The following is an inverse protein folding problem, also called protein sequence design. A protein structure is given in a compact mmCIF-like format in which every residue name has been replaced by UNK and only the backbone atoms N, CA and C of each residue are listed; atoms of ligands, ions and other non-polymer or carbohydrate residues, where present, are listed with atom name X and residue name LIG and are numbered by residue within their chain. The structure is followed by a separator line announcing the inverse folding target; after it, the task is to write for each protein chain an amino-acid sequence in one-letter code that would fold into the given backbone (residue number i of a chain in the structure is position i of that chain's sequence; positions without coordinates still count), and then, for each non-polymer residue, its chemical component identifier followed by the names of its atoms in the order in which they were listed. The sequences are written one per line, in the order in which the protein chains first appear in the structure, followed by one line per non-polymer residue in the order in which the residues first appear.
data_IF_738091458708
#
_entry.id   IF_738091458708
#
_cell.length_a   1.000
_cell.length_b   1.000
_cell.length_c   1.000
_cell.angle_alpha   90.00
_cell.angle_beta   90.00
_cell.angle_gamma   90.00
#
_symmetry.space_group_name_H-M   'P 1'
#
loop_
_entity.id
_entity.type
_entity.pdbx_description
1 polymer ?
#
# COMPACT_ATOMS: atom_id res chain seq x y z
N UNK A 1 -10.18 0.00 -75.42
CA UNK A 1 -10.57 -0.53 -74.35
C UNK A 1 -10.58 -1.75 -73.67
N UNK A 2 -9.38 -1.87 -72.94
CA UNK A 2 -8.78 -2.73 -72.37
C UNK A 2 -9.65 -3.13 -70.88
N UNK A 3 -9.93 -4.00 -70.79
CA UNK A 3 -10.42 -4.49 -69.13
C UNK A 3 -9.45 -5.07 -68.84
N UNK A 4 -9.28 -5.11 -67.51
CA UNK A 4 -8.24 -5.26 -66.73
C UNK A 4 -8.71 -5.54 -65.46
N UNK A 5 -7.70 -7.17 -65.08
CA UNK A 5 -7.86 -8.20 -64.35
C UNK A 5 -7.43 -7.71 -62.99
N UNK A 6 -8.20 -8.55 -62.08
CA UNK A 6 -8.24 -8.44 -60.76
C UNK A 6 -6.75 -8.77 -60.04
N UNK A 7 -6.20 -7.79 -59.32
CA UNK A 7 -5.20 -8.33 -58.33
C UNK A 7 -4.91 -7.62 -57.24
N UNK A 8 -4.79 -8.05 -56.11
CA UNK A 8 -4.46 -7.93 -54.89
C UNK A 8 -4.83 -6.65 -54.13
N UNK A 9 -5.24 -6.51 -52.70
CA UNK A 9 -4.88 -6.01 -51.51
C UNK A 9 -4.71 -7.14 -50.59
N UNK A 10 -3.62 -6.40 -49.69
CA UNK A 10 -3.05 -7.22 -48.84
C UNK A 10 -3.52 -6.79 -47.69
N UNK A 11 -3.85 -8.19 -46.83
CA UNK A 11 -4.55 -8.35 -45.57
C UNK A 11 -3.97 -6.73 -44.28
N UNK A 12 -4.56 -5.85 -43.88
CA UNK A 12 -4.34 -5.25 -43.00
C UNK A 12 -3.56 -5.60 -41.86
N UNK A 13 -2.46 -4.18 -41.19
CA UNK A 13 -1.86 -5.07 -40.15
C UNK A 13 -2.92 -4.69 -39.20
N UNK A 14 -3.85 -5.79 -38.35
CA UNK A 14 -4.76 -5.70 -37.61
C UNK A 14 -4.15 -5.13 -36.28
N UNK A 15 -3.95 -4.06 -35.67
CA UNK A 15 -3.00 -3.50 -34.25
C UNK A 15 -3.77 -4.07 -33.50
N UNK A 16 -5.11 -4.43 -33.60
CA UNK A 16 -6.13 -5.29 -32.60
C UNK A 16 -5.34 -6.88 -32.26
N UNK A 17 -4.39 -7.73 -32.83
CA UNK A 17 -4.21 -8.65 -32.77
C UNK A 17 -2.77 -8.76 -31.76
N UNK A 18 -2.23 -7.58 -31.95
CA UNK A 18 -0.93 -7.09 -31.18
C UNK A 18 -1.09 -6.75 -29.81
N UNK A 19 -2.58 -6.02 -29.50
CA UNK A 19 -3.50 -6.15 -28.10
C UNK A 19 -4.19 -7.17 -26.91
N UNK A 20 -4.40 -8.16 -28.09
CA UNK A 20 -4.66 -9.81 -27.46
C UNK A 20 -3.74 -10.49 -27.41
N UNK A 21 -2.35 -10.13 -27.71
CA UNK A 21 -1.70 -10.94 -27.88
C UNK A 21 -0.46 -11.01 -26.23
N UNK A 22 -0.56 -9.09 -25.85
CA UNK A 22 0.19 -9.32 -24.83
C UNK A 22 -0.84 -9.29 -23.61
N UNK A 23 -1.95 -9.44 -23.60
CA UNK A 23 -2.88 -9.14 -22.39
C UNK A 23 -3.02 -11.20 -22.39
N UNK A 24 -2.47 -11.63 -23.26
CA UNK A 24 -2.55 -13.00 -22.75
C UNK A 24 -1.60 -13.89 -22.07
N UNK A 25 -0.62 -12.56 -21.75
CA UNK A 25 0.88 -13.45 -21.39
C UNK A 25 1.82 -14.09 -22.31
N UNK A 26 1.58 -14.78 -23.87
CA UNK A 26 2.70 -14.91 -24.54
C UNK A 26 3.65 -14.09 -24.65
N UNK A 27 4.44 -14.29 -24.90
CA UNK A 27 5.84 -13.62 -24.35
C UNK A 27 6.00 -12.35 -25.71
N UNK A 28 7.42 -11.67 -26.21
CA UNK A 28 8.08 -10.77 -26.87
C UNK A 28 7.66 -11.16 -28.23
N UNK A 29 6.99 -10.31 -28.85
CA UNK A 29 6.70 -10.58 -30.83
C UNK A 29 7.49 -11.54 -31.24
N UNK A 30 7.48 -12.54 -31.62
CA UNK A 30 8.21 -13.85 -31.94
C UNK A 30 8.91 -13.46 -33.12
N UNK A 31 10.18 -14.37 -33.20
CA UNK A 31 10.86 -14.78 -34.43
C UNK A 31 11.13 -14.70 -35.38
N UNK A 32 10.25 -13.95 -36.25
CA UNK A 32 9.80 -13.92 -37.34
C UNK A 32 10.76 -12.97 -38.32
N UNK A 33 11.50 -11.53 -37.68
CA UNK A 33 12.39 -11.00 -37.50
C UNK A 33 13.72 -11.14 -37.33
N UNK A 34 13.79 -12.35 -36.85
CA UNK A 34 14.88 -12.74 -36.01
C UNK A 34 16.01 -13.98 -37.07
N UNK A 35 14.83 -14.61 -37.69
CA UNK A 35 15.45 -15.45 -39.34
C UNK A 35 15.28 -14.59 -39.82
N UNK A 36 14.86 -13.87 -40.74
CA UNK A 36 15.19 -12.58 -41.53
C UNK A 36 17.08 -11.73 -41.50
N UNK A 37 16.82 -11.83 -39.85
CA UNK A 37 18.43 -10.51 -39.68
C UNK A 37 19.09 -12.17 -39.18
N UNK A 38 19.23 -13.36 -39.41
CA UNK A 38 19.99 -14.59 -39.22
C UNK A 38 20.30 -15.02 -41.01
N UNK A 39 19.21 -14.95 -41.89
CA UNK A 39 19.43 -14.77 -43.23
C UNK A 39 20.64 -14.01 -43.84
N UNK A 40 20.07 -12.92 -43.49
CA UNK A 40 21.32 -11.47 -43.91
C UNK A 40 22.97 -11.74 -43.00
N UNK A 41 22.62 -12.23 -41.74
CA UNK A 41 24.41 -12.24 -41.34
C UNK A 41 24.83 -13.49 -41.74
N UNK A 42 23.73 -14.46 -42.22
CA UNK A 42 24.75 -15.77 -43.13
C UNK A 42 24.97 -15.34 -44.59
N UNK A 43 24.50 -14.62 -45.19
CA UNK A 43 24.62 -14.11 -46.37
C UNK A 43 26.07 -13.00 -46.21
N UNK A 44 25.94 -12.52 -44.84
CA UNK A 44 27.60 -11.44 -44.80
C UNK A 44 28.81 -12.27 -44.11
N UNK A 45 28.41 -13.46 -43.87
CA UNK A 45 29.89 -14.61 -43.67
C UNK A 45 30.30 -14.49 -44.75
N UNK A 46 29.84 -14.72 -46.03
CA UNK A 46 30.54 -15.01 -47.48
C UNK A 46 31.52 -14.17 -47.23
N UNK A 47 30.99 -12.73 -47.46
CA UNK A 47 31.39 -11.29 -47.99
C UNK A 47 32.87 -10.88 -47.10
N UNK A 48 32.49 -11.63 -45.72
CA UNK A 48 33.60 -10.74 -44.62
C UNK A 48 34.44 -11.77 -43.70
N UNK A 49 35.43 -11.87 -44.36
CA UNK A 49 36.65 -12.60 -43.81
C UNK A 49 37.67 -12.27 -42.77
N UNK A 50 36.85 -11.95 -41.69
CA UNK A 50 37.61 -11.07 -40.62
C UNK A 50 37.05 -11.89 -39.20
N UNK A 51 38.24 -12.22 -37.97
CA UNK A 51 38.06 -12.42 -37.40
C UNK A 51 37.05 -12.24 -35.77
N UNK A 52 36.58 -10.60 -36.18
CA UNK A 52 35.95 -9.33 -35.21
C UNK A 52 34.25 -9.79 -36.22
N UNK A 53 34.28 -10.69 -37.33
CA UNK A 53 33.07 -10.74 -37.55
C UNK A 53 31.36 -11.36 -37.07
N UNK A 54 31.99 -12.22 -36.32
CA UNK A 54 30.98 -12.99 -35.49
C UNK A 54 30.80 -11.92 -33.91
N UNK A 55 31.52 -11.82 -33.29
CA UNK A 55 31.52 -10.56 -32.02
C UNK A 55 30.24 -9.14 -32.50
N UNK A 56 30.85 -8.95 -33.57
CA UNK A 56 30.25 -7.99 -34.51
C UNK A 56 28.59 -8.35 -34.96
N UNK A 57 28.58 -9.89 -35.49
CA UNK A 57 26.96 -9.92 -35.45
C UNK A 57 26.08 -9.94 -34.70
N UNK A 58 26.83 -10.51 -33.18
CA UNK A 58 26.38 -10.73 -31.93
C UNK A 58 25.89 -9.36 -31.02
N UNK A 59 26.64 -8.32 -31.54
CA UNK A 59 26.19 -7.02 -31.53
C UNK A 59 25.41 -6.31 -31.77
N UNK A 60 24.88 -6.55 -33.17
CA UNK A 60 23.72 -6.11 -34.42
C UNK A 60 22.51 -7.02 -33.53
N UNK A 61 22.63 -8.16 -33.14
CA UNK A 61 21.36 -8.96 -32.81
C UNK A 61 21.05 -8.36 -32.00
N UNK A 62 21.71 -7.74 -30.82
CA UNK A 62 21.42 -7.34 -29.36
C UNK A 62 20.74 -6.50 -29.18
N UNK A 63 21.29 -5.39 -30.39
CA UNK A 63 20.85 -3.69 -30.53
C UNK A 63 18.95 -3.85 -30.65
N UNK A 64 19.26 -4.62 -31.79
CA UNK A 64 17.90 -5.14 -32.71
C UNK A 64 16.93 -5.97 -31.33
N UNK A 65 17.38 -6.77 -30.99
CA UNK A 65 16.61 -7.03 -29.68
C UNK A 65 15.84 -6.13 -28.72
N UNK A 66 16.78 -5.12 -28.08
CA UNK A 66 16.85 -4.04 -27.79
C UNK A 66 15.54 -2.92 -27.93
N UNK A 67 15.75 -2.47 -29.47
CA UNK A 67 14.62 -2.63 -29.95
C UNK A 67 13.42 -2.34 -29.99
N UNK A 68 13.33 -3.64 -30.21
CA UNK A 68 11.83 -4.83 -30.18
C UNK A 68 11.25 -4.24 -28.45
N UNK A 69 11.95 -4.71 -27.57
CA UNK A 69 12.02 -4.47 -26.09
C UNK A 69 11.65 -3.00 -26.21
N UNK A 70 12.40 -1.73 -26.52
CA UNK A 70 11.72 -0.37 -26.60
C UNK A 70 10.32 -0.32 -26.86
N UNK A 71 9.56 -1.22 -27.63
CA UNK A 71 8.09 -0.86 -27.98
C UNK A 71 7.37 -0.80 -26.76
N UNK A 72 7.18 -1.96 -26.15
CA UNK A 72 6.67 -2.30 -25.04
C UNK A 72 7.00 -1.06 -23.91
N UNK A 73 7.79 -0.50 -23.72
CA UNK A 73 8.03 0.48 -22.56
C UNK A 73 7.44 1.85 -23.69
N UNK A 74 7.50 2.29 -25.03
CA UNK A 74 6.35 3.03 -25.75
C UNK A 74 5.00 2.82 -25.14
N UNK A 75 4.56 1.53 -25.19
CA UNK A 75 3.25 1.59 -24.96
C UNK A 75 3.05 1.58 -23.91
N UNK A 76 3.86 1.26 -22.65
CA UNK A 76 3.13 1.59 -21.14
C UNK A 76 3.29 2.70 -20.86
N UNK A 77 3.86 3.68 -21.45
CA UNK A 77 4.19 5.03 -21.41
C UNK A 77 2.89 5.83 -22.04
N UNK A 78 2.43 5.35 -23.42
CA UNK A 78 1.13 5.54 -23.51
C UNK A 78 0.03 5.48 -23.37
N UNK A 79 -0.20 4.10 -22.81
CA UNK A 79 -1.25 3.92 -21.75
C UNK A 79 -1.44 4.64 -20.15
N UNK A 80 -0.12 4.79 -19.97
CA UNK A 80 -0.25 5.57 -18.74
C UNK A 80 -0.14 7.36 -19.46
N UNK A 81 0.34 7.57 -20.39
CA UNK A 81 -0.48 9.08 -20.43
C UNK A 81 -2.21 9.20 -20.92
N UNK A 82 -2.62 8.41 -21.80
CA UNK A 82 -3.97 8.13 -21.68
C UNK A 82 -4.74 7.95 -20.52
N UNK A 83 -4.18 7.22 -19.41
CA UNK A 83 -5.20 7.41 -18.54
C UNK A 83 -4.63 8.38 -17.41
N UNK A 84 -3.79 9.57 -17.72
CA UNK A 84 -3.41 10.69 -17.40
C UNK A 84 -3.93 12.13 -17.88
N UNK A 85 -4.21 11.90 -19.07
CA UNK A 85 -4.25 13.22 -19.76
C UNK A 85 -5.87 13.49 -20.17
N UNK A 86 -6.80 12.18 -19.93
CA UNK A 86 -8.05 12.46 -20.22
C UNK A 86 -8.67 13.33 -18.89
N UNK A 87 -8.51 13.40 -17.85
CA UNK A 87 -8.60 14.40 -16.56
C UNK A 87 -9.15 13.59 -15.49
N UNK A 88 -9.35 12.18 -16.58
CA UNK A 88 -9.77 10.58 -15.95
C UNK A 88 -9.32 9.59 -15.26
N UNK A 89 -7.75 9.97 -14.58
CA UNK A 89 -7.34 9.28 -13.27
C UNK A 89 -8.35 9.00 -12.21
N UNK A 90 -9.36 10.21 -12.04
CA UNK A 90 -9.86 10.49 -10.99
C UNK A 90 -11.06 9.20 -11.53
N UNK A 91 -11.81 9.57 -12.57
CA UNK A 91 -13.42 8.78 -13.33
C UNK A 91 -12.55 7.34 -13.75
N UNK A 92 -11.14 6.93 -13.63
CA UNK A 92 -10.68 5.82 -14.43
C UNK A 92 -10.75 4.64 -13.19
N UNK A 93 -10.24 5.16 -11.85
CA UNK A 93 -9.92 4.90 -10.87
C UNK A 93 -10.91 5.29 -9.28
N UNK A 94 -11.98 5.97 -9.83
CA UNK A 94 -13.09 6.26 -9.04
C UNK A 94 -13.91 7.60 -8.98
N UNK A 95 -13.92 9.01 -10.04
CA UNK A 95 -14.27 9.78 -9.61
C UNK A 95 -15.52 10.54 -10.23
N UNK A 96 -16.45 9.57 -9.99
CA UNK A 96 -17.74 10.18 -10.44
C UNK A 96 -18.52 8.84 -9.68
N UNK A 97 -19.54 9.78 -8.73
CA UNK A 97 -21.00 9.41 -8.11
C UNK A 97 -20.40 7.77 -7.01
N UNK A 98 -19.48 7.97 -6.63
CA UNK A 98 -19.25 7.08 -5.16
C UNK A 98 -19.06 5.61 -5.42
N UNK A 99 -18.20 5.21 -7.07
CA UNK A 99 -17.88 4.10 -7.33
C UNK A 99 -16.54 3.46 -6.70
N UNK A 100 -16.64 2.45 -6.21
CA UNK A 100 -15.48 1.98 -5.53
C UNK A 100 -14.05 1.84 -6.97
N UNK A 101 -13.00 1.64 -6.24
CA UNK A 101 -11.69 1.85 -6.98
C UNK A 101 -11.71 0.75 -7.37
N UNK A 102 -11.59 0.73 -8.97
CA UNK A 102 -11.47 -1.28 -9.05
C UNK A 102 -9.80 -1.44 -9.05
N UNK A 103 -9.77 -2.09 -8.29
CA UNK A 103 -9.22 -3.11 -7.36
C UNK A 103 -7.81 -3.70 -8.64
N UNK A 104 -8.72 -4.51 -9.68
CA UNK A 104 -8.27 -5.35 -10.70
C UNK A 104 -7.59 -4.42 -11.48
N UNK A 105 -8.22 -3.00 -11.89
CA UNK A 105 -7.45 -2.22 -12.68
C UNK A 105 -5.90 -2.04 -12.25
N UNK A 106 -6.22 -0.99 -11.09
CA UNK A 106 -4.76 -1.13 -10.13
C UNK A 106 -3.91 -1.97 -10.27
N UNK A 107 -4.45 -3.45 -9.87
CA UNK A 107 -3.67 -5.07 -10.00
C UNK A 107 -2.71 -4.76 -11.60
N UNK A 108 -3.91 -4.61 -12.58
CA UNK A 108 -3.08 -4.58 -13.72
C UNK A 108 -2.25 -3.50 -14.39
N UNK A 109 -2.47 -2.41 -14.25
CA UNK A 109 -1.56 -1.03 -14.36
C UNK A 109 -0.24 -0.89 -13.63
N UNK A 110 -0.23 -1.91 -12.45
CA UNK A 110 0.60 -2.24 -11.81
C UNK A 110 1.74 -2.88 -11.91
N UNK A 111 1.02 -4.10 -12.71
CA UNK A 111 1.76 -5.20 -13.50
C UNK A 111 2.75 -4.50 -14.94
N UNK A 112 1.89 -4.04 -15.06
CA UNK A 112 2.82 -3.16 -16.74
C UNK A 112 3.34 -2.75 -16.35
N UNK A 113 3.08 -1.88 -15.14
CA UNK A 113 4.88 -0.89 -14.89
C UNK A 113 5.73 -1.48 -14.79
N UNK A 114 5.43 -2.84 -13.70
CA UNK A 114 6.98 -3.69 -13.30
C UNK A 114 7.28 -4.00 -14.17
N UNK A 115 6.66 -4.64 -15.84
CA UNK A 115 7.45 -5.43 -16.60
C UNK A 115 8.01 -4.10 -17.55
N UNK A 116 7.32 -3.28 -17.78
CA UNK A 116 7.98 -2.53 -18.17
C UNK A 116 9.25 -1.39 -17.58
N UNK A 117 9.51 -1.56 -16.58
CA UNK A 117 10.41 -1.31 -15.47
C UNK A 117 11.75 -2.49 -15.83
N UNK A 118 11.25 -3.75 -15.85
CA UNK A 118 12.35 -4.95 -15.69
C UNK A 118 12.60 -5.17 -17.10
N UNK A 119 11.66 -4.74 -18.46
CA UNK A 119 12.17 -4.25 -19.69
C UNK A 119 13.48 -3.08 -19.94
N UNK A 120 13.31 -2.13 -19.11
CA UNK A 120 13.91 -0.98 -19.20
C UNK A 120 15.44 -1.05 -18.91
N UNK A 121 15.09 -1.87 -17.31
CA UNK A 121 16.95 -2.30 -16.71
C UNK A 121 17.14 -3.52 -17.26
N UNK A 122 16.53 -4.43 -18.49
CA UNK A 122 17.14 -5.18 -19.16
C UNK A 122 17.72 -4.48 -20.32
N UNK A 123 17.31 -3.69 -21.54
CA UNK A 123 17.52 -3.26 -22.49
C UNK A 123 18.95 -2.20 -22.10
N UNK A 124 18.69 -1.43 -20.68
CA UNK A 124 20.01 -0.59 -20.35
C UNK A 124 21.65 -1.68 -19.94
N UNK A 125 21.05 -2.77 -19.18
CA UNK A 125 21.83 -3.93 -19.40
C UNK A 125 22.77 -4.79 -20.43
N UNK A 126 21.95 -4.93 -21.03
CA UNK A 126 22.22 -5.35 -23.03
C UNK A 126 22.99 -4.40 -23.23
N UNK A 127 22.66 -2.74 -23.29
CA UNK A 127 23.39 -1.46 -24.19
C UNK A 127 24.30 -1.62 -23.75
N UNK A 128 24.59 -1.52 -21.91
CA UNK A 128 26.33 -1.82 -21.73
C UNK A 128 27.19 -2.87 -21.93
N UNK A 129 26.19 -4.05 -22.16
CA UNK A 129 27.18 -5.33 -22.33
C UNK A 129 27.52 -4.71 -23.55
N UNK A 130 26.43 -4.45 -24.92
CA UNK A 130 27.27 -3.87 -26.45
C UNK A 130 28.19 -3.55 -26.59
N UNK A 131 28.02 -1.63 -25.83
CA UNK A 131 29.23 -0.89 -25.40
C UNK A 131 30.54 -1.43 -25.08
N UNK A 132 30.40 -2.51 -24.30
CA UNK A 132 31.61 -3.16 -23.47
C UNK A 132 32.29 -4.02 -24.76
N UNK A 133 31.54 -4.97 -25.68
CA UNK A 133 32.07 -5.43 -26.16
C UNK A 133 32.25 -4.77 -28.02
N UNK A 134 32.00 -3.48 -28.46
CA UNK A 134 32.24 -2.96 -29.36
C UNK A 134 33.68 -1.95 -28.85
N UNK A 135 33.68 -1.73 -27.40
CA UNK A 135 35.32 -1.35 -27.01
C UNK A 135 36.67 -2.42 -26.76
N UNK A 136 36.01 -3.78 -26.59
CA UNK A 136 36.81 -4.80 -27.26
C UNK A 136 37.15 -5.24 -28.84
N UNK A 137 36.16 -5.32 -29.49
CA UNK A 137 36.46 -5.14 -30.57
C UNK A 137 37.51 -3.78 -31.31
N UNK A 138 37.36 -2.66 -31.05
CA UNK A 138 37.92 -1.87 -31.07
C UNK A 138 39.50 -2.07 -30.83
N UNK A 139 39.52 -2.61 -29.82
CA UNK A 139 41.00 -2.84 -29.39
C UNK A 139 41.73 -3.66 -30.14
N UNK A 140 41.09 -5.22 -30.30
CA UNK A 140 41.18 -6.22 -31.21
C UNK A 140 41.92 -5.64 -32.70
N UNK A 141 40.77 -4.29 -32.98
CA UNK A 141 41.21 -4.51 -34.60
C UNK A 141 42.46 -3.46 -34.87
N UNK A 142 42.80 -3.04 -33.65
CA UNK A 142 43.97 -2.28 -33.82
C UNK A 142 45.66 -3.18 -33.49
N UNK A 143 45.44 -4.39 -32.87
CA UNK A 143 46.27 -5.59 -32.68
C UNK A 143 46.31 -6.38 -33.97
N UNK A 144 45.11 -6.41 -35.01
CA UNK A 144 45.08 -6.95 -36.38
C UNK A 144 45.50 -6.40 -36.96
N UNK A 145 45.20 -5.24 -37.03
CA UNK A 145 46.03 -4.53 -38.55
C UNK A 145 47.57 -3.86 -39.03
N UNK A 146 48.22 -4.58 -37.68
CA UNK A 146 49.74 -4.60 -37.91
C UNK A 146 49.77 -6.23 -38.71
N UNK A 147 49.43 -7.19 -38.37
CA UNK A 147 49.60 -9.04 -38.10
C UNK A 147 48.88 -9.33 -39.60
N UNK A 148 48.15 -8.91 -39.99
CA UNK A 148 47.30 -9.31 -41.29
C UNK A 148 47.42 -8.73 -42.49
N UNK A 149 48.66 -8.80 -43.35
CA UNK A 149 49.20 -8.67 -44.48
C UNK A 149 48.31 -8.20 -46.04
N UNK A 150 46.73 -8.49 -45.70
CA UNK A 150 45.75 -8.94 -46.82
C UNK A 150 45.22 -7.60 -46.71
N UNK A 151 45.24 -6.79 -48.13
CA UNK A 151 44.43 -5.67 -48.20
C UNK A 151 42.88 -5.57 -48.19
N UNK A 152 42.18 -7.09 -48.44
CA UNK A 152 40.74 -7.42 -48.20
C UNK A 152 40.70 -7.42 -46.58
N UNK A 153 40.99 -7.69 -45.81
CA UNK A 153 40.98 -7.85 -44.16
C UNK A 153 41.20 -6.22 -43.70
N UNK A 154 41.83 -5.97 -44.16
CA UNK A 154 41.56 -4.36 -43.23
C UNK A 154 40.95 -3.90 -43.73
N UNK A 155 40.68 -4.09 -45.11
CA UNK A 155 39.43 -2.82 -45.48
C UNK A 155 38.18 -3.29 -44.78
N UNK A 156 37.74 -5.01 -44.61
CA UNK A 156 36.83 -5.45 -44.02
C UNK A 156 36.84 -4.64 -42.62
N UNK A 157 38.10 -4.67 -41.58
CA UNK A 157 37.60 -4.57 -40.54
C UNK A 157 37.36 -2.78 -40.45
N UNK A 158 37.81 -1.97 -41.10
CA UNK A 158 37.21 -0.46 -41.14
C UNK A 158 36.32 -0.22 -41.63
N UNK A 159 35.39 -1.16 -42.28
CA UNK A 159 33.86 -1.12 -42.76
C UNK A 159 33.46 -1.31 -41.47
N UNK A 160 33.55 -2.76 -40.82
CA UNK A 160 32.72 -2.83 -39.59
C UNK A 160 33.36 -2.03 -38.27
N UNK A 161 34.40 -1.18 -38.12
CA UNK A 161 34.46 -0.30 -37.01
C UNK A 161 33.78 0.63 -37.39
N UNK A 162 33.55 1.31 -38.51
CA UNK A 162 32.78 2.16 -39.49
C UNK A 162 30.83 1.83 -39.11
N UNK A 163 30.30 0.88 -38.77
CA UNK A 163 29.70 0.22 -38.28
C UNK A 163 29.27 0.41 -37.54
N UNK A 164 30.02 0.07 -36.72
CA UNK A 164 30.19 0.19 -34.97
C UNK A 164 29.88 1.28 -34.37
N UNK A 165 30.64 2.44 -35.12
CA UNK A 165 30.31 4.30 -35.21
C UNK A 165 28.83 4.54 -35.05
N UNK A 166 28.30 3.70 -36.33
CA UNK A 166 27.43 4.23 -36.56
C UNK A 166 25.50 3.57 -35.57
N UNK A 167 25.78 2.57 -35.04
CA UNK A 167 25.35 1.78 -33.82
C UNK A 167 25.56 2.19 -32.84
N UNK A 168 26.57 2.67 -32.57
CA UNK A 168 26.64 3.45 -31.20
C UNK A 168 26.13 5.16 -30.86
N UNK A 169 26.19 5.64 -32.43
CA UNK A 169 24.81 6.66 -32.37
C UNK A 169 23.02 6.04 -32.21
N UNK A 170 22.99 4.88 -32.63
CA UNK A 170 21.65 4.66 -32.38
C UNK A 170 21.14 4.11 -31.05
N UNK A 171 22.34 3.33 -30.09
CA UNK A 171 22.57 3.18 -28.77
C UNK A 171 22.31 4.04 -27.65
N UNK A 172 22.80 5.52 -28.57
CA UNK A 172 22.93 5.97 -27.83
C UNK A 172 21.95 6.92 -27.56
N UNK A 173 20.91 6.89 -28.75
CA UNK A 173 19.35 7.77 -28.96
C UNK A 173 18.62 6.73 -28.41
N UNK A 174 18.70 5.27 -28.55
CA UNK A 174 17.71 4.14 -27.86
C UNK A 174 17.97 4.62 -25.94
N UNK A 175 19.01 4.47 -25.38
CA UNK A 175 19.38 5.05 -24.22
C UNK A 175 18.82 6.02 -23.51
N UNK A 176 18.72 6.97 -24.20
CA UNK A 176 18.01 8.39 -24.16
C UNK A 176 16.55 7.87 -24.03
N UNK A 177 16.45 7.30 -25.12
CA UNK A 177 14.59 7.34 -24.87
C UNK A 177 14.21 6.16 -23.55
N UNK A 178 14.55 4.91 -23.25
CA UNK A 178 14.60 4.36 -22.14
C UNK A 178 15.03 4.76 -20.69
N UNK A 179 15.62 6.02 -20.87
CA UNK A 179 15.87 6.87 -19.45
C UNK A 179 14.63 7.98 -19.56
N UNK A 180 14.31 8.45 -20.22
CA UNK A 180 12.82 9.00 -20.45
C UNK A 180 11.40 8.60 -20.01
N UNK A 181 11.41 7.36 -21.08
CA UNK A 181 10.48 6.24 -20.59
C UNK A 181 10.04 5.85 -18.98
N UNK A 182 11.54 5.40 -18.66
CA UNK A 182 11.91 5.00 -16.89
C UNK A 182 11.05 5.99 -16.33
N UNK A 183 11.78 7.37 -16.56
CA UNK A 183 10.97 8.05 -15.38
C UNK A 183 9.80 8.68 -15.65
N UNK A 184 9.31 8.61 -16.86
CA UNK A 184 7.74 8.50 -16.88
C UNK A 184 7.08 7.54 -16.18
N UNK A 185 7.28 6.48 -15.97
CA UNK A 185 6.85 5.50 -16.03
C UNK A 185 7.06 5.28 -14.35
N UNK A 186 7.98 5.87 -13.43
CA UNK A 186 8.11 6.01 -12.39
C UNK A 186 6.69 6.91 -11.38
N UNK A 187 6.92 7.78 -12.39
CA UNK A 187 6.19 9.41 -11.81
C UNK A 187 4.42 8.51 -12.07
N UNK A 188 4.00 7.43 -13.02
CA UNK A 188 3.08 7.52 -13.04
C UNK A 188 2.71 6.27 -11.91
N UNK A 189 3.58 5.72 -11.89
CA UNK A 189 3.69 4.89 -10.29
C UNK A 189 3.32 5.88 -8.85
N UNK A 190 4.05 6.62 -8.78
CA UNK A 190 4.11 7.63 -7.51
C UNK A 190 2.43 8.10 -7.51
N UNK A 191 2.10 8.59 -9.02
CA UNK A 191 0.69 8.95 -8.66
C UNK A 191 -0.32 8.31 -8.41
N UNK A 192 -0.51 7.25 -9.00
CA UNK A 192 -1.02 5.94 -8.72
C UNK A 192 -1.30 5.82 -7.36
N UNK A 193 0.19 5.77 -6.77
CA UNK A 193 0.37 5.84 -5.02
C UNK A 193 -0.76 6.81 -4.21
N UNK A 194 0.12 7.73 -4.46
CA UNK A 194 -0.55 9.25 -3.98
C UNK A 194 -2.08 9.03 -3.90
N UNK A 195 -2.58 8.61 -4.89
CA UNK A 195 -4.16 9.04 -5.58
C UNK A 195 -4.86 7.47 -4.66
N UNK A 196 -4.43 6.51 -4.42
CA UNK A 196 -4.57 5.68 -2.92
C UNK A 196 -4.61 5.90 -1.82
N UNK A 197 -3.15 6.56 -1.70
CA UNK A 197 -3.60 7.26 -0.10
C UNK A 197 -4.21 8.10 0.39
N UNK A 198 -4.49 8.78 -0.23
CA UNK A 198 -5.93 9.89 -0.88
C UNK A 198 -6.97 9.10 -0.39
N UNK A 199 -7.36 8.35 -1.29
CA UNK A 199 -8.68 7.27 -0.87
C UNK A 199 -8.74 6.49 0.59
N UNK A 200 -7.40 6.17 1.02
CA UNK A 200 -7.54 5.19 2.46
C UNK A 200 -7.53 6.39 3.49
N UNK A 201 -7.50 7.58 3.03
CA UNK A 201 -7.30 8.63 3.97
C UNK A 201 -8.86 9.09 3.99
N UNK A 202 -9.57 9.41 2.78
CA UNK A 202 -10.97 9.45 3.05
C UNK A 202 -11.96 8.53 3.99
N UNK A 203 -11.71 7.60 3.34
CA UNK A 203 -12.18 6.20 4.03
C UNK A 203 -12.14 6.03 5.17
N UNK A 204 -11.08 6.46 6.06
CA UNK A 204 -10.27 6.31 7.18
C UNK A 204 -11.03 7.54 8.19
N UNK A 205 -11.36 8.99 7.60
CA UNK A 205 -12.02 9.80 7.80
C UNK A 205 -13.78 9.31 8.14
N UNK A 206 -14.18 8.84 7.11
CA UNK A 206 -15.69 8.23 7.06
C UNK A 206 -15.21 7.15 8.47
N UNK A 207 -14.88 6.41 8.27
CA UNK A 207 -14.67 5.35 9.30
C UNK A 207 -14.44 6.00 10.82
N UNK A 208 -14.02 6.97 10.78
CA UNK A 208 -13.95 7.32 12.23
C UNK A 208 -14.88 8.48 12.62
N UNK A 209 -15.42 9.52 11.76
CA UNK A 209 -17.13 9.94 11.89
C UNK A 209 -17.85 8.57 12.55
N UNK A 210 -18.16 7.50 11.30
CA UNK A 210 -19.61 6.34 11.79
C UNK A 210 -18.95 6.04 13.08
N UNK A 211 -17.88 5.82 13.47
CA UNK A 211 -17.30 5.35 14.94
C UNK A 211 -17.20 6.16 16.17
N UNK A 212 -17.52 7.81 15.77
CA UNK A 212 -17.74 8.82 16.89
C UNK A 212 -19.27 8.57 16.93
N UNK A 213 -19.99 8.39 15.92
CA UNK A 213 -21.65 8.84 15.69
C UNK A 213 -21.85 7.40 16.42
N UNK A 214 -21.45 5.83 16.30
CA UNK A 214 -21.54 4.63 16.90
C UNK A 214 -20.96 5.29 18.58
N UNK A 215 -20.13 5.66 18.69
CA UNK A 215 -19.84 5.58 20.14
C UNK A 215 -20.80 6.64 21.12
N UNK A 216 -21.02 7.49 20.26
CA UNK A 216 -22.20 8.84 20.53
C UNK A 216 -23.70 8.11 21.41
N UNK A 217 -24.27 7.04 20.17
CA UNK A 217 -25.32 6.26 20.31
C UNK A 217 -25.52 5.43 21.49
N UNK A 218 -24.18 4.32 21.48
CA UNK A 218 -23.85 3.66 22.65
C UNK A 218 -24.02 4.60 23.66
N UNK A 219 -23.00 5.93 24.13
CA UNK A 219 -23.54 6.56 25.36
C UNK A 219 -24.86 7.09 25.35
N UNK A 220 -25.74 7.20 24.76
CA UNK A 220 -27.44 7.67 24.79
C UNK A 220 -27.48 6.18 25.46
N UNK A 221 -27.92 5.01 24.60
CA UNK A 221 -28.14 3.89 25.05
C UNK A 221 -27.43 3.55 26.20
N UNK A 222 -26.30 3.52 26.43
CA UNK A 222 -26.00 3.28 27.99
C UNK A 222 -26.66 4.25 28.82
N UNK A 223 -27.21 5.48 28.54
CA UNK A 223 -28.11 6.03 29.89
C UNK A 223 -29.31 5.31 30.02
N UNK A 224 -29.76 4.94 28.81
CA UNK A 224 -31.27 3.99 28.61
C UNK A 224 -30.96 2.77 29.83
N UNK A 225 -30.03 2.35 29.42
CA UNK A 225 -29.65 0.76 30.38
C UNK A 225 -29.73 1.02 31.59
N UNK A 226 -28.43 2.15 31.98
CA UNK A 226 -28.66 2.81 33.58
C UNK A 226 -30.11 3.12 34.17
N UNK A 227 -30.75 3.89 33.60
CA UNK A 227 -32.38 3.86 34.05
C UNK A 227 -33.16 2.21 33.97
N UNK A 228 -32.89 1.30 33.12
CA UNK A 228 -33.18 0.18 33.58
C UNK A 228 -32.67 -1.14 34.78
N UNK A 229 -31.66 -0.79 34.72
CA UNK A 229 -31.03 -1.17 35.71
C UNK A 229 -31.10 -0.63 37.25
N UNK A 230 -31.41 0.47 37.49
CA UNK A 230 -31.77 1.48 38.50
C UNK A 230 -33.63 0.59 39.07
N UNK A 231 -34.57 0.47 37.98
CA UNK A 231 -35.34 0.15 38.24
C UNK A 231 -35.69 -1.44 38.76
N UNK A 232 -34.88 -2.25 38.17
CA UNK A 232 -34.60 -3.40 38.71
C UNK A 232 -33.91 -3.43 40.11
N UNK A 233 -33.58 -2.85 40.60
CA UNK A 233 -32.56 -2.47 41.56
C UNK A 233 -33.34 -2.17 42.57
N UNK A 234 -34.46 -1.49 42.45
CA UNK A 234 -35.15 -1.08 43.30
C UNK A 234 -36.40 -2.14 43.23
N UNK A 235 -37.37 -3.06 42.15
CA UNK A 235 -37.96 -3.62 42.61
C UNK A 235 -37.13 -5.31 42.96
N UNK A 236 -36.19 -5.55 42.88
CA UNK A 236 -35.51 -6.65 43.42
C UNK A 236 -35.56 -6.76 44.66
N UNK A 237 -35.35 -6.12 45.93
CA UNK A 237 -35.49 -6.22 46.88
C UNK A 237 -36.74 -6.20 47.37
N UNK A 238 -37.56 -5.88 47.03
CA UNK A 238 -38.89 -5.43 47.41
C UNK A 238 -39.82 -7.01 46.94
N UNK A 239 -39.71 -7.56 45.66
CA UNK A 239 -40.22 -8.58 45.36
C UNK A 239 -39.48 -10.20 45.73
N UNK A 240 -38.39 -10.35 46.31
CA UNK A 240 -37.75 -10.79 47.31
C UNK A 240 -38.24 -11.23 48.65
N UNK A 241 -38.51 -10.37 49.33
CA UNK A 241 -39.12 -9.95 50.22
C UNK A 241 -40.84 -10.32 50.52
N UNK A 242 -41.47 -9.92 49.33
CA UNK A 242 -42.59 -10.38 49.49
C UNK A 242 -42.41 -11.54 49.09
N UNK A 243 -42.10 -12.33 48.34
CA UNK A 243 -41.64 -13.69 48.25
C UNK A 243 -41.47 -14.44 49.38
N UNK A 244 -40.82 -14.10 50.27
CA UNK A 244 -40.26 -14.60 51.68
C UNK A 244 -41.45 -14.61 52.46
N UNK A 245 -42.28 -13.32 52.82
CA UNK A 245 -43.16 -13.24 53.67
C UNK A 245 -44.68 -14.19 53.16
N UNK A 246 -44.37 -14.55 51.50
CA UNK A 246 -45.37 -15.14 51.40
C UNK A 246 -45.71 -16.55 51.32
N UNK A 247 -43.57 -16.95 52.01
CA UNK A 247 -43.74 -18.80 52.25
C UNK A 247 -44.81 -18.85 53.63
N UNK A 248 -45.79 -20.25 53.57
CA UNK A 248 -46.31 -20.33 54.72
C UNK A 248 -45.27 -21.16 55.95
N UNK A 249 -44.45 -21.86 55.16
CA UNK A 249 -43.28 -22.13 56.20
C UNK A 249 -42.61 -21.72 57.33
N UNK A 250 -42.70 -20.13 57.16
CA UNK A 250 -42.31 -19.84 58.58
C UNK A 250 -43.18 -19.24 59.58
N UNK A 251 -44.10 -19.91 59.18
CA UNK A 251 -44.81 -19.62 60.88
C UNK A 251 -44.95 -18.17 61.39
N UNK A 252 -45.14 -17.18 60.15
CA UNK A 252 -45.58 -16.08 60.59
C UNK A 252 -47.34 -15.95 61.06
N UNK A 253 -47.80 -16.05 62.30
CA UNK A 253 -49.41 -15.67 62.52
C UNK A 253 -48.74 -14.69 63.68
N UNK A 254 -48.88 -13.32 63.28
CA UNK A 254 -49.09 -11.83 64.36
C UNK A 254 -49.69 -10.32 62.99
N UNK A 255 -50.58 -9.94 63.33
CA UNK A 255 -51.05 -8.75 62.59
C UNK A 255 -49.80 -7.49 62.68
N UNK A 256 -48.63 -7.59 62.57
CA UNK A 256 -47.36 -6.91 62.63
C UNK A 256 -46.60 -6.82 61.12
N UNK A 257 -47.05 -7.96 60.30
CA UNK A 257 -46.03 -8.00 59.34
C UNK A 257 -46.06 -6.99 58.33
N UNK A 258 -46.71 -6.00 58.19
CA UNK A 258 -46.52 -4.80 57.35
C UNK A 258 -45.37 -3.83 57.82
N UNK A 259 -45.38 -3.85 59.65
CA UNK A 259 -44.51 -3.07 59.97
C UNK A 259 -43.08 -3.65 59.61
N UNK A 260 -42.73 -5.04 59.68
CA UNK A 260 -41.51 -5.66 59.86
C UNK A 260 -41.07 -6.11 58.02
N UNK A 261 -42.09 -6.16 57.16
CA UNK A 261 -41.90 -5.77 56.16
C UNK A 261 -40.71 -4.56 55.43
N UNK A 262 -41.98 -3.56 55.74
CA UNK A 262 -40.72 -2.08 55.94
C UNK A 262 -39.39 -1.91 56.68
N UNK A 263 -39.52 -2.65 57.90
CA UNK A 263 -38.20 -2.79 58.60
C UNK A 263 -37.20 -3.41 57.73
N UNK A 264 -37.15 -4.15 56.93
CA UNK A 264 -35.95 -5.16 56.73
C UNK A 264 -36.32 -4.39 54.91
N UNK A 265 -36.95 -4.09 54.07
CA UNK A 265 -37.15 -3.57 52.83
C UNK A 265 -36.87 -2.87 52.36
N UNK A 266 -36.48 -1.63 53.46
CA UNK A 266 -35.78 -0.32 53.72
C UNK A 266 -34.43 -0.53 53.94
N UNK A 267 -34.04 -0.96 54.57
CA UNK A 267 -32.67 -1.13 54.84
C UNK A 267 -31.79 -1.90 53.44
N UNK A 268 -32.86 -3.09 53.18
CA UNK A 268 -32.09 -3.90 51.98
C UNK A 268 -32.32 -2.95 50.79
N UNK A 269 -32.87 -2.02 50.54
CA UNK A 269 -32.92 -1.29 49.15
C UNK A 269 -31.50 -0.44 49.19
N UNK A 270 -31.59 0.39 50.58
CA UNK A 270 -30.32 1.29 50.89
C UNK A 270 -29.15 0.52 50.56
N UNK A 271 -29.32 -0.48 51.14
CA UNK A 271 -27.44 -1.75 50.92
C UNK A 271 -27.76 -1.45 49.61
N UNK A 272 -28.59 -1.85 48.73
CA UNK A 272 -28.00 -2.48 47.52
C UNK A 272 -28.11 -0.95 46.20
N UNK A 273 -28.48 0.22 46.78
CA UNK A 273 -28.55 1.24 46.28
C UNK A 273 -26.56 1.33 46.27
N UNK A 274 -26.25 1.45 47.67
CA UNK A 274 -24.93 1.57 48.30
C UNK A 274 -23.96 0.59 48.15
N UNK A 275 -24.37 -0.46 47.62
CA UNK A 275 -23.08 -1.48 46.57
C UNK A 275 -23.21 -1.24 45.05
N UNK A 276 -24.74 -0.88 44.45
CA UNK A 276 -24.35 -0.04 43.75
C UNK A 276 -23.52 1.17 42.68
N UNK A 277 -23.25 2.18 44.07
CA UNK A 277 -22.30 3.56 43.71
C UNK A 277 -21.23 3.36 43.99
N UNK A 278 -20.95 2.07 45.20
CA UNK A 278 -19.39 2.08 45.31
C UNK A 278 -18.85 0.97 44.32
N UNK A 279 -20.19 0.20 43.27
CA UNK A 279 -19.46 -0.28 42.13
C UNK A 279 -19.15 0.95 41.02
N UNK A 280 -19.87 1.48 40.62
CA UNK A 280 -20.05 2.42 39.40
C UNK A 280 -19.10 3.92 39.53
N UNK A 281 -18.91 4.16 41.05
CA UNK A 281 -18.21 5.04 41.23
C UNK A 281 -17.14 4.97 42.18
N UNK A 282 -16.30 3.49 41.62
CA UNK A 282 -15.10 3.47 42.39
C UNK A 282 -14.54 4.63 42.57
N UNK A 283 -14.16 5.34 41.77
CA UNK A 283 -13.02 6.88 42.46
C UNK A 283 -13.79 7.87 43.39
N UNK A 284 -14.93 7.88 43.15
CA UNK A 284 -15.61 9.06 44.19
C UNK A 284 -16.07 8.54 45.50
N UNK A 285 -16.46 7.05 45.34
CA UNK A 285 -16.72 6.06 47.13
C UNK A 285 -14.96 6.01 47.55
N UNK A 286 -13.99 5.66 46.95
CA UNK A 286 -13.01 5.66 47.51
C UNK A 286 -12.43 7.52 47.93
N UNK A 287 -12.82 8.26 47.41
CA UNK A 287 -12.64 9.50 48.00
C UNK A 287 -13.34 9.99 49.55
N UNK A 288 -15.03 9.39 49.25
CA UNK A 288 -15.69 9.76 50.54
C UNK A 288 -15.24 8.51 51.56
N UNK A 289 -14.82 7.23 51.41
CA UNK A 289 -14.46 6.61 52.33
C UNK A 289 -13.12 7.04 52.43
N UNK A 290 -12.33 7.84 52.03
CA UNK A 290 -11.18 7.98 52.63
C UNK A 290 -11.19 9.39 53.41
N UNK A 291 -12.54 10.33 52.87
CA UNK A 291 -12.46 11.35 53.64
C UNK A 291 -13.53 10.98 55.08
N UNK A 292 -14.40 10.26 55.05
CA UNK A 292 -14.93 9.50 56.36
C UNK A 292 -13.80 8.67 57.44
N UNK A 293 -12.96 8.00 56.62
CA UNK A 293 -12.04 7.37 57.23
C UNK A 293 -10.90 8.76 58.18
N UNK A 294 -10.97 9.30 57.50
CA UNK A 294 -9.54 10.41 57.84
C UNK A 294 -10.83 11.57 58.73
N UNK A 295 -11.87 11.48 58.87
CA UNK A 295 -12.66 12.55 59.52
C UNK A 295 -13.55 11.54 61.23
N UNK A 296 -13.29 10.53 60.65
CA UNK A 296 -12.82 9.23 61.94
C UNK A 296 -12.83 9.68 63.79
N UNK A 297 -13.70 9.60 64.34
CA UNK A 297 -12.70 10.37 65.35
C UNK A 297 -11.82 9.63 66.36
N UNK A 298 -10.38 9.30 66.09
CA UNK A 298 -10.15 8.54 66.63
C UNK A 298 -8.95 9.48 67.04
N UNK A 299 -9.69 10.80 67.89
CA UNK A 299 -9.16 11.65 68.67
C UNK A 299 -8.34 11.37 69.75
N UNK A 300 -8.34 10.22 70.07
CA UNK A 300 -8.11 9.65 71.52
C UNK A 300 -6.31 9.01 71.83
N UNK A 301 -5.93 8.88 70.97
CA UNK A 301 -4.04 8.70 71.10
C UNK A 301 -2.79 9.66 70.12
N UNK A 302 -3.45 11.39 70.11
CA UNK A 302 -2.03 12.24 69.92
C UNK A 302 -2.29 12.79 71.46
N UNK A 303 -1.73 12.59 72.46
CA UNK A 303 -1.10 12.98 73.19
C UNK A 303 0.26 13.51 72.99
N UNK A 304 0.21 14.96 73.68
CA UNK A 304 0.91 15.76 74.18
C UNK A 304 2.54 15.17 73.13
N UNK A 305 3.35 16.24 72.78
CA UNK A 305 4.59 16.38 72.28
C UNK A 305 4.96 16.79 71.60
N UNK A 306 4.92 18.35 71.99
CA UNK A 306 5.14 19.76 71.11
C UNK A 306 4.99 20.62 71.75
N UNK A 307 4.51 21.01 73.01
CA UNK A 307 4.95 22.55 73.72
C UNK A 307 5.60 22.88 74.62
N UNK A 308 7.16 22.07 74.04
CA UNK A 308 8.32 22.03 75.09
C UNK A 308 9.44 22.47 74.83
N UNK A 309 9.29 22.62 73.41
CA UNK A 309 11.05 23.56 72.56
C UNK A 309 10.80 24.71 72.66
N UNK A 310 9.55 25.55 72.42
CA UNK A 310 9.35 26.98 72.48
C UNK A 310 9.67 27.97 73.53
N UNK A 311 9.93 27.69 74.99
CA UNK A 311 9.64 28.32 76.20
C UNK A 311 10.82 27.99 76.77
N UNK A 312 11.87 27.15 76.13
CA UNK A 312 13.57 27.33 76.48
C UNK A 312 14.38 28.64 75.55
N UNK A 313 13.98 28.80 74.54
CA UNK A 313 14.81 29.04 72.93
C UNK A 313 14.47 30.75 73.89
N UNK A 314 13.37 31.52 74.75
CA UNK A 314 13.15 32.85 75.11
C UNK A 314 13.82 33.44 76.84
N UNK A 315 14.50 32.47 76.45
CA UNK A 315 14.97 32.98 77.72
C UNK A 315 16.71 32.76 78.10
N UNK A 316 17.26 33.04 77.12
CA UNK A 316 18.79 33.26 76.97
C UNK A 316 19.33 34.35 75.58
N UNK A 317 18.22 35.32 75.61
CA UNK A 317 18.89 36.76 75.17
C UNK A 317 18.54 37.72 75.79
N UNK A 318 18.95 37.93 77.06
CA UNK A 318 19.15 39.72 77.47
C UNK A 318 20.49 38.95 78.67
#
# INVERSE_FOLDING_TARGET
MLSIRQHDEDPAFDSRCVALRVVQGVGPPQLVEADHLFDCLEDLKEEVRSPLYLPFALSVYAVHACRDSLTAIHWCVSSASTTTSDGLFGKTYGLGNGTPIDRNRVVKESRSIGIALSNAAFVTSTLNGVESLWQYLEAMAEEISPSAKTEQVVQSTNNLLEAIRFLRQEVKCMRETVRYGEVSIRNHASLISAHLSHRDSETNIETAVASRDLAAAATEDSSAMKSIAILTMFFLPGTFFAALFSMPALGWDQPRHFVLYWAFTIPATILTFAIWAALTQRSVVLGWVKMVWLNWPWGFWRGKRGEEEDEEKGKKAV
#
